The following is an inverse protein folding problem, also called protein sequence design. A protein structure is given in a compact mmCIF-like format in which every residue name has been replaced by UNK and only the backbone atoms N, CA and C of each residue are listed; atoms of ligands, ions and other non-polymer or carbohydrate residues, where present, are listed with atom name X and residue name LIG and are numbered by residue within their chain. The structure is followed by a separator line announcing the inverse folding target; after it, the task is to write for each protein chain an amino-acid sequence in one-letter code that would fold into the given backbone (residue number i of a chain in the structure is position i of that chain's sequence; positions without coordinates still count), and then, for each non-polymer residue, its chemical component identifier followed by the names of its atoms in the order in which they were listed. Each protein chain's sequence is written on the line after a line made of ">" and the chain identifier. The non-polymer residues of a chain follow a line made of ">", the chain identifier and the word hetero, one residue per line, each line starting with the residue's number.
data_IF_325015456869
#
_entry.id   IF_325015456869
#
_cell.length_a   1.000
_cell.length_b   1.000
_cell.length_c   1.000
_cell.angle_alpha   90.00
_cell.angle_beta   90.00
_cell.angle_gamma   90.00
#
_symmetry.space_group_name_H-M   'P 1'
#
loop_
_entity.id
_entity.type
_entity.pdbx_description
1 polymer ?
#
# COMPACT_ATOMS: atom_id res chain seq x y z
N UNK A 1 43.64 34.28 -40.45
CA UNK A 1 44.19 34.26 -39.24
C UNK A 1 44.12 32.81 -38.82
N UNK A 2 44.86 31.54 -38.80
CA UNK A 2 44.40 30.53 -38.55
C UNK A 2 43.95 30.28 -36.93
N UNK A 3 42.46 29.68 -36.70
CA UNK A 3 42.39 29.30 -35.52
C UNK A 3 42.96 27.78 -35.28
N UNK A 4 43.46 28.19 -34.13
CA UNK A 4 44.23 26.76 -34.03
C UNK A 4 43.26 26.48 -32.66
N UNK A 5 42.87 24.93 -33.10
CA UNK A 5 41.92 24.46 -32.51
C UNK A 5 42.40 24.30 -30.88
N UNK A 6 41.59 24.87 -30.00
CA UNK A 6 41.84 24.53 -28.47
C UNK A 6 41.49 23.21 -27.81
N UNK A 7 42.47 22.64 -27.28
CA UNK A 7 42.79 21.32 -26.39
C UNK A 7 42.06 21.74 -24.85
N UNK A 8 41.31 20.81 -24.48
CA UNK A 8 40.75 21.60 -22.82
C UNK A 8 39.93 20.59 -22.15
N UNK A 9 40.07 20.41 -20.80
CA UNK A 9 39.33 20.10 -19.94
C UNK A 9 38.10 21.34 -19.19
N UNK A 10 36.80 20.37 -19.63
CA UNK A 10 35.51 21.15 -18.90
C UNK A 10 35.43 20.77 -17.45
N UNK A 11 35.85 21.45 -16.52
CA UNK A 11 35.59 20.69 -14.91
C UNK A 11 34.02 21.46 -14.60
N UNK A 12 33.23 20.29 -14.41
CA UNK A 12 31.71 20.81 -13.86
C UNK A 12 31.52 20.64 -12.38
N UNK A 13 30.93 21.44 -11.62
CA UNK A 13 30.57 21.61 -9.85
C UNK A 13 28.82 21.74 -10.10
N UNK A 14 28.00 20.21 -10.28
CA UNK A 14 26.58 20.16 -10.80
C UNK A 14 26.14 20.65 -8.80
N UNK A 15 25.72 21.62 -8.68
CA UNK A 15 24.75 21.70 -7.50
C UNK A 15 23.60 22.04 -7.65
N UNK A 16 22.16 21.94 -6.54
CA UNK A 16 21.10 21.94 -6.49
C UNK A 16 20.44 23.19 -7.14
N UNK A 17 21.17 24.63 -7.73
CA UNK A 17 21.04 25.68 -7.45
C UNK A 17 22.26 26.28 -8.40
N UNK A 18 23.12 25.49 -8.60
CA UNK A 18 24.22 26.25 -9.52
C UNK A 18 24.62 25.04 -9.93
N UNK A 19 25.66 25.98 -11.32
CA UNK A 19 26.18 24.88 -11.83
C UNK A 19 27.60 26.21 -12.06
N UNK A 20 29.06 25.26 -11.05
CA UNK A 20 29.91 25.78 -11.52
C UNK A 20 31.04 25.21 -12.76
N UNK A 21 31.37 26.15 -13.45
CA UNK A 21 31.91 25.69 -14.54
C UNK A 21 33.55 26.15 -15.60
N UNK A 22 34.78 25.21 -15.37
CA UNK A 22 36.13 25.74 -15.83
C UNK A 22 36.43 25.44 -17.14
N UNK A 23 37.05 26.18 -17.53
CA UNK A 23 37.92 25.48 -18.90
C UNK A 23 39.03 26.02 -18.77
N UNK A 24 39.90 24.35 -19.01
CA UNK A 24 41.23 24.27 -18.86
C UNK A 24 42.32 23.89 -19.87
N UNK A 25 43.05 24.70 -20.19
CA UNK A 25 43.42 24.27 -21.24
C UNK A 25 44.60 23.08 -21.05
N UNK A 26 44.72 22.00 -22.27
CA UNK A 26 45.90 20.78 -22.21
C UNK A 26 46.95 20.83 -22.84
N UNK A 27 47.99 20.23 -22.70
CA UNK A 27 48.97 19.73 -23.61
C UNK A 27 48.84 18.70 -24.12
N UNK A 28 49.29 17.67 -25.44
CA UNK A 28 49.46 16.44 -26.34
C UNK A 28 49.52 15.52 -24.96
N UNK A 29 49.91 16.01 -23.60
CA UNK A 29 50.08 15.27 -22.41
C UNK A 29 49.00 14.80 -21.34
N UNK A 30 48.13 15.56 -22.22
CA UNK A 30 46.85 16.29 -20.96
C UNK A 30 47.33 16.78 -19.79
N UNK A 31 48.51 17.53 -19.66
CA UNK A 31 48.36 17.94 -18.68
C UNK A 31 48.17 19.90 -18.63
N UNK A 32 47.74 20.67 -17.49
CA UNK A 32 46.62 21.10 -17.61
C UNK A 32 48.19 22.71 -17.27
N UNK A 33 47.80 23.34 -18.60
CA UNK A 33 48.82 24.35 -19.64
C UNK A 33 47.94 26.17 -18.46
N UNK A 34 46.90 25.79 -18.53
CA UNK A 34 46.48 27.61 -17.94
C UNK A 34 44.93 27.54 -17.95
N UNK A 35 44.49 27.87 -17.23
CA UNK A 35 43.30 28.35 -17.27
C UNK A 35 42.23 29.51 -18.24
N UNK A 36 41.51 29.32 -19.51
CA UNK A 36 40.67 29.59 -20.20
C UNK A 36 40.11 30.82 -19.73
N UNK A 37 38.90 29.83 -18.70
CA UNK A 37 37.90 30.42 -18.59
C UNK A 37 37.07 29.83 -17.46
N UNK A 38 35.86 30.87 -17.04
CA UNK A 38 35.50 30.13 -15.27
C UNK A 38 33.68 30.93 -15.26
N UNK A 39 33.25 30.19 -14.72
CA UNK A 39 31.93 30.81 -14.75
C UNK A 39 30.94 29.81 -13.92
N UNK A 40 30.04 30.47 -13.59
CA UNK A 40 29.00 30.25 -12.76
C UNK A 40 27.25 30.35 -13.00
N UNK A 41 26.45 29.63 -13.36
CA UNK A 41 25.18 29.42 -13.93
C UNK A 41 24.40 29.31 -12.31
N UNK A 42 23.58 30.52 -12.01
CA UNK A 42 23.12 30.25 -10.93
C UNK A 42 21.63 30.36 -11.43
N UNK A 43 20.62 28.80 -10.64
CA UNK A 43 19.14 29.26 -11.12
C UNK A 43 18.30 28.59 -9.57
N UNK A 44 17.28 29.14 -9.46
CA UNK A 44 16.01 28.84 -8.49
C UNK A 44 16.35 27.45 -8.18
N UNK A 45 15.91 26.92 -7.01
CA UNK A 45 15.92 25.54 -6.69
C UNK A 45 14.28 24.95 -6.77
N UNK A 46 14.37 23.87 -7.73
CA UNK A 46 13.09 23.07 -7.61
C UNK A 46 12.31 22.82 -6.50
N UNK A 47 12.46 23.88 -5.28
CA UNK A 47 11.90 23.37 -4.17
C UNK A 47 11.03 24.51 -3.26
N UNK A 48 10.11 24.18 -2.68
CA UNK A 48 9.20 25.39 -1.77
C UNK A 48 10.39 25.88 -0.74
N UNK A 49 10.31 27.19 -1.17
CA UNK A 49 11.36 27.92 -0.87
C UNK A 49 11.56 27.75 1.22
N UNK A 50 9.94 27.13 1.65
CA UNK A 50 10.41 27.29 3.18
C UNK A 50 10.71 26.18 3.90
N UNK A 51 10.14 25.20 3.13
CA UNK A 51 9.85 23.48 3.45
C UNK A 51 10.76 22.35 2.26
N UNK A 52 11.58 23.40 1.71
CA UNK A 52 12.61 22.15 0.80
C UNK A 52 11.90 20.99 0.33
N UNK A 53 10.20 20.97 0.37
CA UNK A 53 9.39 19.81 -0.70
C UNK A 53 9.56 20.29 -1.95
N UNK A 54 9.48 19.63 -2.58
CA UNK A 54 9.22 19.33 -4.43
C UNK A 54 8.17 20.46 -4.70
N UNK A 55 8.17 20.92 -5.33
CA UNK A 55 7.24 21.74 -6.17
C UNK A 55 5.75 20.75 -6.85
N UNK A 56 6.50 19.57 -7.16
CA UNK A 56 5.32 19.01 -7.78
C UNK A 56 4.85 17.96 -6.60
N UNK A 57 5.05 17.96 -4.91
CA UNK A 57 4.33 17.40 -4.40
C UNK A 57 3.23 18.27 -3.90
N UNK A 58 3.06 19.39 -3.90
CA UNK A 58 1.80 20.05 -3.76
C UNK A 58 1.24 20.64 -4.99
N UNK A 59 1.15 20.81 -5.71
CA UNK A 59 0.45 19.96 -6.65
C UNK A 59 -0.51 18.89 -6.82
N UNK A 60 0.66 17.77 -6.66
CA UNK A 60 -0.10 16.18 -6.68
C UNK A 60 -0.77 16.49 -5.74
N UNK A 61 -0.97 17.07 -4.19
CA UNK A 61 -2.02 17.02 -3.21
C UNK A 61 -3.29 17.86 -3.70
N UNK A 62 -2.96 18.91 -4.04
CA UNK A 62 -4.25 19.74 -4.69
C UNK A 62 -5.17 19.09 -5.65
N UNK A 63 -4.27 18.67 -6.65
CA UNK A 63 -4.93 17.57 -7.38
C UNK A 63 -5.98 16.55 -7.23
N UNK A 64 -4.92 15.96 -5.79
CA UNK A 64 -5.82 14.72 -5.27
C UNK A 64 -7.23 15.44 -4.49
N UNK A 65 -7.02 16.13 -3.83
CA UNK A 65 -8.23 16.89 -2.89
C UNK A 65 -8.97 17.56 -3.92
N UNK A 66 -8.97 17.76 -5.12
CA UNK A 66 -9.80 18.01 -5.93
C UNK A 66 -10.59 16.86 -6.46
N UNK A 67 -10.22 15.97 -6.56
CA UNK A 67 -10.78 14.62 -7.35
C UNK A 67 -11.58 14.24 -6.15
N UNK A 68 -11.11 14.79 -4.73
CA UNK A 68 -12.36 13.46 -3.54
C UNK A 68 -13.13 14.71 -3.41
N UNK A 69 -13.18 15.72 -3.55
CA UNK A 69 -14.32 16.89 -3.50
C UNK A 69 -15.29 16.60 -4.87
N UNK A 70 -14.72 16.70 -5.48
CA UNK A 70 -15.39 16.19 -6.90
C UNK A 70 -16.48 14.78 -7.07
N UNK A 71 -15.47 13.79 -6.60
CA UNK A 71 -15.95 12.09 -6.50
C UNK A 71 -17.13 12.09 -5.27
N UNK A 72 -16.95 13.34 -4.14
CA UNK A 72 -18.14 13.16 -2.91
C UNK A 72 -19.04 13.61 -3.29
N UNK A 73 -18.83 15.28 -4.63
CA UNK A 73 -20.41 15.90 -4.54
C UNK A 73 -20.83 14.85 -6.05
N UNK A 74 -20.52 13.79 -6.42
CA UNK A 74 -20.79 13.57 -7.69
C UNK A 74 -21.33 11.93 -7.10
N UNK A 75 -20.92 11.25 -6.32
CA UNK A 75 -22.00 10.64 -5.13
C UNK A 75 -23.05 11.19 -4.49
N UNK A 76 -22.80 11.65 -4.23
CA UNK A 76 -24.23 12.79 -3.02
C UNK A 76 -25.21 12.91 -4.36
N UNK A 77 -24.73 13.48 -5.57
CA UNK A 77 -25.48 13.60 -6.83
C UNK A 77 -26.51 12.75 -7.47
N UNK A 78 -25.57 11.37 -7.23
CA UNK A 78 -26.19 10.22 -7.67
C UNK A 78 -27.11 9.71 -6.82
N UNK A 79 -27.02 9.62 -5.60
CA UNK A 79 -27.57 9.18 -4.11
C UNK A 79 -29.28 10.31 -4.49
N UNK A 80 -28.76 11.32 -4.80
CA UNK A 80 -30.28 12.35 -4.80
C UNK A 80 -31.11 12.28 -5.81
N UNK A 81 -30.39 11.35 -6.79
CA UNK A 81 -31.11 10.88 -8.16
C UNK A 81 -31.80 9.82 -8.17
N UNK A 82 -31.25 9.13 -6.94
CA UNK A 82 -32.00 7.63 -6.85
C UNK A 82 -32.75 7.92 -6.04
N UNK A 83 -32.83 8.73 -5.17
CA UNK A 83 -33.66 8.92 -3.88
C UNK A 83 -35.22 9.78 -4.28
N UNK A 84 -34.67 10.15 -5.54
CA UNK A 84 -35.86 10.88 -6.28
C UNK A 84 -36.34 9.87 -7.09
N UNK A 85 -35.92 9.06 -8.04
CA UNK A 85 -36.29 8.13 -8.50
C UNK A 85 -37.35 6.88 -7.71
N UNK A 86 -37.09 7.30 -6.19
CA UNK A 86 -38.06 6.08 -5.81
C UNK A 86 -39.04 6.76 -5.16
N UNK A 87 -39.05 8.02 -5.33
CA UNK A 87 -40.08 9.20 -5.08
C UNK A 87 -40.20 9.40 -3.05
N UNK A 88 -38.46 9.35 -2.73
CA UNK A 88 -38.38 9.98 -1.30
C UNK A 88 -37.77 11.33 -1.45
N UNK A 89 -37.61 11.69 -2.66
CA UNK A 89 -37.30 13.34 -2.90
C UNK A 89 -38.07 13.60 -3.91
N UNK A 90 -38.66 14.24 -3.57
CA UNK A 90 -39.83 15.54 -4.68
C UNK A 90 -38.99 16.26 -5.56
N UNK A 91 -37.39 17.07 -5.21
CA UNK A 91 -36.62 17.68 -5.81
C UNK A 91 -35.35 17.63 -5.20
N UNK A 92 -34.39 18.14 -6.32
CA UNK A 92 -33.20 17.60 -5.96
C UNK A 92 -32.64 18.65 -4.67
N UNK A 93 -33.17 20.23 -4.77
CA UNK A 93 -32.85 20.72 -3.73
C UNK A 93 -34.11 21.10 -2.66
N UNK A 94 -34.49 20.08 -2.48
CA UNK A 94 -35.06 20.03 -1.13
C UNK A 94 -34.73 20.03 0.18
N UNK A 95 -35.29 21.30 0.83
CA UNK A 95 -34.68 21.43 1.89
C UNK A 95 -34.84 20.20 3.46
N UNK A 96 -33.41 19.52 3.70
CA UNK A 96 -34.01 18.28 4.72
C UNK A 96 -33.77 19.12 6.37
N UNK A 97 -34.08 18.37 6.88
CA UNK A 97 -33.39 18.48 8.30
C UNK A 97 -31.65 18.27 8.68
N UNK A 98 -31.56 18.64 10.10
CA UNK A 98 -29.86 18.95 10.09
C UNK A 98 -29.43 18.30 10.97
N UNK A 99 -30.58 17.67 11.95
CA UNK A 99 -30.47 17.10 12.96
C UNK A 99 -30.21 15.84 13.03
N UNK A 100 -29.58 15.28 11.64
CA UNK A 100 -28.89 13.86 11.13
C UNK A 100 -28.53 12.97 12.18
N UNK A 101 -27.74 13.28 12.92
CA UNK A 101 -27.23 12.21 14.43
C UNK A 101 -28.26 11.61 14.87
N UNK A 102 -29.31 12.71 15.71
CA UNK A 102 -30.44 12.72 16.34
C UNK A 102 -31.58 11.48 15.14
N UNK A 103 -31.72 11.88 13.89
CA UNK A 103 -32.58 11.11 13.48
C UNK A 103 -32.25 9.47 13.08
N UNK A 104 -30.65 9.66 12.60
CA UNK A 104 -30.31 7.76 12.55
C UNK A 104 -30.24 7.64 14.07
N UNK A 105 -30.30 7.81 14.94
CA UNK A 105 -30.96 6.82 16.52
C UNK A 105 -32.57 6.86 16.47
N UNK A 106 -33.58 7.81 16.24
CA UNK A 106 -34.59 7.97 16.27
C UNK A 106 -35.57 6.87 15.39
N UNK A 107 -34.32 6.59 13.75
CA UNK A 107 -35.09 5.84 13.08
C UNK A 107 -34.29 4.49 13.64
N UNK A 108 -33.70 3.98 14.80
CA UNK A 108 -34.23 2.72 15.38
C UNK A 108 -35.16 1.92 16.04
N UNK A 109 -36.01 3.26 16.69
CA UNK A 109 -37.20 2.40 17.66
C UNK A 109 -38.77 3.74 16.94
N UNK A 110 -38.72 4.57 15.34
CA UNK A 110 -39.66 5.44 15.45
C UNK A 110 -39.63 4.96 14.14
N UNK A 111 -40.59 5.33 13.14
CA UNK A 111 -40.79 5.64 11.63
C UNK A 111 -40.11 7.21 11.22
N UNK A 112 -39.69 7.07 10.93
CA UNK A 112 -39.17 8.38 9.90
C UNK A 112 -40.23 9.10 8.99
N UNK A 113 -40.12 10.11 8.87
CA UNK A 113 -40.82 10.99 7.83
C UNK A 113 -39.95 10.82 6.22
N UNK A 114 -40.35 10.89 5.47
CA UNK A 114 -39.72 11.15 4.33
C UNK A 114 -38.80 11.73 4.08
N UNK A 115 -38.91 13.41 4.80
CA UNK A 115 -37.64 13.85 4.39
C UNK A 115 -36.26 13.78 5.35
N UNK A 116 -36.92 13.39 6.94
CA UNK A 116 -35.79 12.32 7.78
C UNK A 116 -35.04 11.40 7.09
N UNK A 117 -36.31 10.71 6.56
CA UNK A 117 -35.07 9.39 6.20
C UNK A 117 -34.02 9.69 5.06
N UNK A 118 -34.28 10.70 3.73
CA UNK A 118 -33.44 11.03 3.35
C UNK A 118 -32.80 11.92 3.75
N UNK A 119 -32.84 12.18 4.94
CA UNK A 119 -31.56 13.10 5.91
C UNK A 119 -30.34 12.46 5.89
N UNK A 120 -31.09 11.32 6.91
CA UNK A 120 -30.18 9.92 7.22
C UNK A 120 -29.13 9.39 5.77
N UNK A 121 -30.25 9.07 5.00
CA UNK A 121 -29.34 8.08 3.70
C UNK A 121 -28.80 9.15 3.07
N UNK A 122 -28.72 10.25 2.94
CA UNK A 122 -28.00 11.49 2.53
C UNK A 122 -26.42 11.19 3.19
N UNK A 123 -26.75 11.72 4.82
CA UNK A 123 -25.63 11.72 5.72
C UNK A 123 -24.80 10.37 5.72
N UNK A 124 -25.39 9.17 5.55
CA UNK A 124 -24.09 8.42 5.47
C UNK A 124 -23.62 8.02 4.72
N UNK A 125 -24.05 8.16 3.48
CA UNK A 125 -23.30 8.45 2.30
C UNK A 125 -22.17 9.72 2.06
N UNK A 126 -22.26 10.95 2.81
CA UNK A 126 -21.37 12.19 2.26
C UNK A 126 -20.58 11.74 3.69
N UNK A 127 -20.91 11.54 4.60
CA UNK A 127 -19.47 10.43 5.94
C UNK A 127 -19.33 9.43 5.91
N UNK A 128 -18.84 8.78 4.87
CA UNK A 128 -19.12 7.13 4.90
C UNK A 128 -17.59 6.25 5.53
N UNK A 129 -17.24 6.96 6.41
CA UNK A 129 -15.97 6.37 6.89
C UNK A 129 -14.72 5.81 6.43
N UNK A 130 -13.61 5.22 6.98
CA UNK A 130 -12.67 4.67 6.53
C UNK A 130 -13.12 3.78 6.23
N UNK A 131 -12.50 3.08 4.39
CA UNK A 131 -12.53 1.65 3.91
C UNK A 131 -11.15 1.40 4.15
N UNK A 132 -10.60 -0.04 4.66
CA UNK A 132 -8.76 -0.35 4.65
C UNK A 132 -8.63 -0.85 3.12
N UNK A 133 -7.69 -0.37 3.10
CA UNK A 133 -7.04 -0.94 1.33
C UNK A 133 -5.90 -1.93 1.58
N UNK A 134 -5.85 -2.01 2.42
CA UNK A 134 -4.19 -2.68 2.93
C UNK A 134 -4.61 -4.57 3.00
N UNK A 135 -3.99 -4.86 2.08
CA UNK A 135 -4.32 -6.35 1.65
C UNK A 135 -3.59 -7.53 3.27
N UNK A 136 -2.62 -6.73 3.67
CA UNK A 136 -1.75 -7.28 5.55
C UNK A 136 -2.57 -5.75 6.49
N UNK A 137 -2.13 -6.56 7.96
CA UNK A 137 -2.66 -4.89 8.79
C UNK A 137 -0.92 -4.91 9.18
N UNK A 138 0.21 -4.82 8.60
CA UNK A 138 1.27 -4.10 9.11
C UNK A 138 1.12 -3.12 9.89
N UNK A 139 1.77 -2.91 10.93
CA UNK A 139 1.63 -1.62 11.82
C UNK A 139 1.87 -0.21 11.14
N UNK A 140 1.12 0.90 10.66
CA UNK A 140 1.95 2.11 9.67
C UNK A 140 2.83 2.46 10.28
N UNK A 141 3.87 3.03 10.00
CA UNK A 141 4.81 3.86 10.44
C UNK A 141 4.51 5.78 10.94
N UNK A 142 3.49 5.77 9.75
CA UNK A 142 2.30 6.85 9.34
C UNK A 142 2.30 7.29 11.02
N UNK A 143 2.54 8.07 11.51
CA UNK A 143 1.66 8.78 12.75
C UNK A 143 0.22 8.87 12.75
N UNK A 144 0.04 9.46 11.94
CA UNK A 144 -1.16 10.04 11.92
C UNK A 144 -2.32 8.87 11.26
N UNK A 145 -1.78 8.44 9.91
CA UNK A 145 -2.65 6.92 9.70
C UNK A 145 -2.74 5.82 11.18
N UNK A 146 -1.77 6.02 11.98
CA UNK A 146 -1.63 5.16 13.08
C UNK A 146 -2.88 5.92 14.08
N UNK A 147 -3.16 7.02 14.15
CA UNK A 147 -4.19 7.34 14.98
C UNK A 147 -5.36 7.38 14.53
N UNK A 148 -5.66 7.35 13.47
CA UNK A 148 -6.96 7.43 12.51
C UNK A 148 -7.40 5.89 12.70
N UNK A 149 -6.21 4.75 12.39
CA UNK A 149 -6.76 3.54 12.71
C UNK A 149 -7.04 3.35 14.11
N UNK A 150 -6.32 3.46 14.93
CA UNK A 150 -6.68 3.63 16.67
C UNK A 150 -8.10 3.96 16.61
N UNK A 151 -8.52 4.84 16.38
CA UNK A 151 -10.04 5.59 16.57
C UNK A 151 -11.10 4.56 16.02
N UNK A 152 -11.04 4.45 14.18
CA UNK A 152 -11.56 3.44 14.07
C UNK A 152 -11.93 1.60 14.77
N UNK A 153 -10.18 1.26 15.25
CA UNK A 153 -10.12 -0.12 16.06
C UNK A 153 -10.98 0.45 17.36
N UNK A 154 -11.10 1.47 18.01
CA UNK A 154 -11.55 1.55 19.11
C UNK A 154 -12.87 1.94 19.06
N UNK A 155 -13.82 2.65 18.40
CA UNK A 155 -15.17 2.69 18.10
C UNK A 155 -15.09 1.23 17.47
N UNK A 156 -15.17 0.74 16.74
CA UNK A 156 -15.65 -0.64 16.36
C UNK A 156 -15.38 -1.86 17.57
N UNK A 157 -14.84 -1.98 18.55
CA UNK A 157 -14.60 -2.33 19.60
C UNK A 157 -15.89 -1.81 20.74
N UNK A 158 -16.14 -0.63 20.66
CA UNK A 158 -17.11 -0.31 20.96
C UNK A 158 -19.07 -0.94 20.75
N UNK A 159 -19.03 -1.24 19.68
CA UNK A 159 -20.25 -1.80 18.99
C UNK A 159 -20.33 -3.43 19.03
N UNK A 160 -19.05 -4.24 19.16
CA UNK A 160 -19.36 -5.35 19.97
C UNK A 160 -19.58 -5.32 21.26
N UNK A 161 -19.63 -4.38 22.13
CA UNK A 161 -20.44 -4.34 23.72
C UNK A 161 -21.95 -4.02 23.37
N UNK A 162 -22.99 -4.83 24.40
CA UNK A 162 -24.18 -4.42 24.15
C UNK A 162 -24.75 -3.58 24.76
N UNK A 163 -23.91 -2.29 24.63
CA UNK A 163 -24.29 -0.69 25.31
C UNK A 163 -25.11 -0.23 23.31
N UNK A 164 -24.39 -0.32 22.59
CA UNK A 164 -24.44 0.31 21.43
C UNK A 164 -24.62 -0.60 20.28
N UNK A 165 -25.72 -0.01 19.45
CA UNK A 165 -26.24 -1.21 18.65
C UNK A 165 -25.79 -0.24 16.80
N UNK A 166 -25.02 1.00 16.85
CA UNK A 166 -25.26 2.10 15.78
C UNK A 166 -23.93 3.28 15.97
N UNK A 167 -23.02 3.44 14.95
CA UNK A 167 -22.29 4.04 15.20
C UNK A 167 -22.98 5.71 15.37
N UNK A 168 -24.34 5.81 14.94
CA UNK A 168 -24.83 6.96 15.28
C UNK A 168 -25.51 6.83 16.91
N UNK A 169 -25.57 5.68 17.85
CA UNK A 169 -26.23 5.96 19.26
C UNK A 169 -24.77 6.18 19.67
N UNK A 170 -23.24 5.46 19.40
CA UNK A 170 -22.09 5.93 20.04
C UNK A 170 -21.93 7.83 19.81
N UNK A 171 -21.87 8.26 18.82
CA UNK A 171 -22.39 9.87 18.38
C UNK A 171 -23.02 10.40 19.02
N UNK A 172 -24.39 10.18 19.67
CA UNK A 172 -25.22 10.83 20.34
C UNK A 172 -24.96 10.32 21.90
N UNK A 173 -25.03 9.49 21.87
CA UNK A 173 -24.54 8.96 23.91
C UNK A 173 -23.57 8.57 24.47
N UNK A 174 -22.55 8.71 23.61
CA UNK A 174 -20.95 8.89 23.72
C UNK A 174 -20.46 10.58 23.92
N UNK A 175 -20.19 10.57 22.34
CA UNK A 175 -19.49 11.83 21.87
C UNK A 175 -20.16 13.23 22.24
N UNK A 176 -21.52 13.13 22.27
CA UNK A 176 -22.19 14.43 22.48
C UNK A 176 -22.52 14.89 24.09
N UNK A 177 -22.63 13.99 24.46
CA UNK A 177 -23.14 13.62 25.99
C UNK A 177 -21.98 14.05 26.74
N UNK A 178 -20.52 13.07 26.14
CA UNK A 178 -19.27 14.21 26.74
C UNK A 178 -19.22 15.47 27.80
N UNK A 179 -18.59 15.37 28.10
CA UNK A 179 -18.08 16.92 28.71
C UNK A 179 -20.06 18.06 29.22
N UNK A 180 -20.65 16.73 29.73
CA UNK A 180 -22.20 17.34 30.61
C UNK A 180 -23.18 17.52 29.06
N UNK A 181 -22.77 17.08 28.03
CA UNK A 181 -23.61 17.53 26.98
C UNK A 181 -22.63 18.90 25.89
N UNK A 182 -21.47 19.37 26.60
CA UNK A 182 -20.42 20.01 25.26
C UNK A 182 -19.63 19.26 24.65
N UNK A 183 -19.52 17.79 24.51
CA UNK A 183 -18.96 17.06 23.37
C UNK A 183 -19.50 17.48 22.00
N UNK A 184 -18.76 17.31 21.25
CA UNK A 184 -18.58 17.38 19.93
C UNK A 184 -18.29 16.45 18.91
N UNK A 185 -19.23 15.90 17.69
CA UNK A 185 -19.92 15.19 17.51
C UNK A 185 -18.52 14.75 16.55
N UNK A 186 -17.89 16.00 15.98
CA UNK A 186 -17.06 15.59 14.09
C UNK A 186 -15.79 16.15 15.14
N UNK A 187 -14.72 15.16 14.58
CA UNK A 187 -12.96 15.27 15.15
C UNK A 187 -12.79 16.73 14.39
N UNK A 188 -11.96 17.15 15.62
CA UNK A 188 -11.29 18.49 15.72
C UNK A 188 -9.95 18.06 15.27
N UNK A 189 -8.99 19.34 14.96
CA UNK A 189 -7.77 19.57 14.12
C UNK A 189 -6.56 18.20 14.91
N UNK A 190 -6.37 17.21 14.10
CA UNK A 190 -5.50 16.31 14.97
C UNK A 190 -5.91 15.55 16.10
N UNK A 191 -7.59 15.63 15.96
CA UNK A 191 -7.94 14.55 16.83
C UNK A 191 -9.03 13.57 15.86
N UNK A 192 -8.57 12.00 15.86
CA UNK A 192 -9.39 10.98 14.99
C UNK A 192 -10.46 9.92 15.96
N UNK A 193 -10.26 10.43 17.15
CA UNK A 193 -11.20 9.92 18.09
C UNK A 193 -12.58 9.63 17.53
N UNK A 194 -13.37 10.45 16.63
CA UNK A 194 -14.57 10.35 15.86
C UNK A 194 -14.96 9.30 14.78
N UNK A 195 -13.75 8.61 14.50
CA UNK A 195 -13.42 8.03 13.23
C UNK A 195 -14.33 6.33 12.85
N UNK A 196 -14.82 6.25 12.29
CA UNK A 196 -15.64 5.15 12.04
C UNK A 196 -15.11 4.15 10.64
N UNK A 197 -15.53 2.39 11.07
CA UNK A 197 -15.23 1.96 9.63
C UNK A 197 -16.57 2.19 8.74
N UNK A 198 -16.30 2.34 7.36
CA UNK A 198 -16.96 2.24 6.28
C UNK A 198 -18.30 0.85 6.52
N UNK A 199 -17.65 -0.18 7.20
CA UNK A 199 -18.39 -1.52 7.23
C UNK A 199 -19.35 -1.52 8.54
N UNK A 200 -18.67 -0.63 9.41
CA UNK A 200 -19.74 -0.44 10.14
C UNK A 200 -20.88 0.87 9.80
N UNK A 201 -20.76 1.57 9.29
CA UNK A 201 -21.78 2.76 8.51
C UNK A 201 -23.07 1.68 7.75
N UNK A 202 -22.04 0.83 7.24
CA UNK A 202 -23.12 -0.08 6.24
C UNK A 202 -23.81 -0.73 7.25
N UNK A 203 -23.32 -1.60 7.95
CA UNK A 203 -24.30 -2.37 9.16
C UNK A 203 -25.55 -1.31 9.97
N UNK A 204 -25.26 -0.37 10.12
CA UNK A 204 -25.65 0.51 11.14
C UNK A 204 -26.68 0.61 9.61
N UNK A 205 -26.50 0.93 8.39
CA UNK A 205 -28.05 1.58 6.99
C UNK A 205 -28.37 0.42 7.14
N UNK A 206 -28.07 -0.85 7.20
CA UNK A 206 -28.47 -2.27 6.92
C UNK A 206 -29.37 -1.91 8.07
N UNK A 207 -29.22 -1.79 9.32
CA UNK A 207 -30.27 -2.15 10.28
C UNK A 207 -31.15 -0.91 10.38
N UNK A 208 -30.72 0.00 10.08
CA UNK A 208 -31.89 1.25 9.91
C UNK A 208 -32.82 0.83 8.62
N UNK A 209 -32.55 0.34 7.65
CA UNK A 209 -33.61 -0.25 6.60
C UNK A 209 -34.11 -1.38 6.96
N UNK A 210 -34.09 -2.30 7.78
CA UNK A 210 -34.72 -3.36 8.31
C UNK A 210 -35.57 -2.87 9.60
N UNK A 211 -35.12 -1.68 10.63
CA UNK A 211 -36.19 -1.40 11.24
C UNK A 211 -37.47 -0.16 10.86
N UNK A 212 -36.74 0.39 9.51
CA UNK A 212 -37.66 1.20 9.38
C UNK A 212 -38.62 0.40 8.37
N UNK A 213 -38.53 -0.71 7.78
CA UNK A 213 -39.38 -1.88 7.16
C UNK A 213 -40.26 -2.30 7.76
N UNK A 214 -39.94 -2.66 9.48
CA UNK A 214 -40.74 -2.99 10.31
C UNK A 214 -41.79 -2.13 10.74
N UNK A 215 -41.42 -0.61 11.53
CA UNK A 215 -41.83 0.48 11.37
C UNK A 215 -43.46 0.63 10.09
N UNK A 216 -43.30 0.33 9.12
CA UNK A 216 -44.11 0.22 7.99
C UNK A 216 -43.56 1.79 7.11
N UNK A 217 -42.17 2.38 7.09
CA UNK A 217 -42.18 3.14 6.37
C UNK A 217 -41.72 2.32 4.60
N UNK A 218 -42.64 2.69 3.86
CA UNK A 218 -42.97 2.53 2.24
C UNK A 218 -41.20 2.35 1.39
N UNK A 219 -40.49 3.34 2.03
CA UNK A 219 -39.24 3.48 0.89
C UNK A 219 -37.72 2.99 1.89
N UNK A 220 -38.03 0.87 1.93
CA UNK A 220 -37.47 0.14 2.37
C UNK A 220 -36.79 -0.69 1.57
N UNK A 221 -37.38 -0.98 0.08
CA UNK A 221 -37.05 -1.25 -0.71
C UNK A 221 -35.74 -1.99 -0.92
N UNK A 222 -35.30 -3.26 -1.21
CA UNK A 222 -34.39 -4.38 -0.99
C UNK A 222 -33.34 -3.54 -2.11
N UNK A 223 -33.86 -3.43 -3.22
CA UNK A 223 -33.08 -2.85 -4.55
C UNK A 223 -32.00 -0.89 -4.34
N UNK A 224 -33.43 -0.45 -3.25
CA UNK A 224 -32.71 1.11 -2.87
C UNK A 224 -31.59 0.33 -2.19
N UNK A 225 -31.64 -0.27 -1.21
CA UNK A 225 -30.80 -0.70 0.16
C UNK A 225 -29.41 -0.97 -0.69
N UNK A 226 -29.42 -2.26 -2.09
CA UNK A 226 -28.04 -2.54 -2.81
C UNK A 226 -27.80 -1.15 -3.66
N UNK A 227 -28.36 -0.21 -4.30
CA UNK A 227 -28.43 0.61 -4.64
C UNK A 227 -27.11 1.90 -4.12
N UNK A 228 -27.90 1.86 -2.86
CA UNK A 228 -27.10 2.70 -1.60
C UNK A 228 -26.12 1.98 -1.41
N UNK A 229 -26.26 0.67 -0.85
CA UNK A 229 -24.82 0.17 -0.44
C UNK A 229 -23.70 0.33 -1.54
N UNK A 230 -23.79 0.19 -2.68
CA UNK A 230 -22.88 0.49 -4.34
C UNK A 230 -22.37 1.66 -3.98
N UNK A 231 -23.28 2.80 -4.14
CA UNK A 231 -22.56 4.43 -3.61
C UNK A 231 -21.57 4.41 -2.59
N UNK A 232 -22.37 3.65 -1.03
CA UNK A 232 -21.44 3.63 -0.02
C UNK A 232 -19.99 3.07 -0.26
N UNK A 233 -20.12 1.91 -0.67
CA UNK A 233 -18.85 1.24 -0.83
C UNK A 233 -18.01 1.54 -1.87
N UNK A 234 -18.26 2.05 -2.95
CA UNK A 234 -17.39 2.34 -4.19
C UNK A 234 -16.36 3.16 -3.79
N UNK A 235 -15.49 3.12 -4.17
CA UNK A 235 -14.24 3.96 -4.29
C UNK A 235 -13.17 3.36 -5.18
N UNK A 236 -12.66 4.41 -6.79
CA UNK A 236 -12.02 3.80 -7.61
C UNK A 236 -10.45 2.97 -6.96
N UNK A 237 -10.06 2.01 -7.78
CA UNK A 237 -8.92 1.56 -7.01
C UNK A 237 -7.73 2.67 -7.13
N UNK A 238 -6.72 2.36 -6.19
CA UNK A 238 -5.20 3.14 -6.43
C UNK A 238 -4.39 2.71 -7.23
N UNK A 239 -4.39 0.95 -7.91
CA UNK A 239 -3.59 0.97 -8.80
C UNK A 239 -4.74 0.20 -9.82
N UNK A 240 -4.85 0.11 -11.26
CA UNK A 240 -5.77 -0.31 -12.22
C UNK A 240 -5.34 -0.68 -13.23
N UNK A 241 -5.69 -1.74 -14.18
CA UNK A 241 -4.75 -2.27 -15.38
C UNK A 241 -3.45 -2.13 -15.51
N UNK A 242 -2.64 -1.06 -16.59
CA UNK A 242 -1.69 -0.95 -16.90
C UNK A 242 -0.63 0.19 -15.92
N UNK A 243 -1.36 0.76 -15.04
CA UNK A 243 -1.11 1.77 -14.17
C UNK A 243 0.48 1.27 -13.94
N UNK A 244 0.80 0.00 -13.41
CA UNK A 244 2.14 -0.36 -12.71
C UNK A 244 3.46 -0.39 -13.88
N UNK A 245 2.58 -1.14 -15.45
CA UNK A 245 3.67 -1.08 -16.32
C UNK A 245 3.93 0.32 -16.70
N UNK A 246 3.56 1.28 -16.35
CA UNK A 246 3.65 2.39 -16.99
C UNK A 246 5.03 3.43 -16.36
N UNK A 247 5.42 2.86 -14.91
CA UNK A 247 6.31 2.75 -13.57
C UNK A 247 7.47 2.04 -13.67
N UNK A 248 7.28 0.67 -14.47
CA UNK A 248 8.18 -0.23 -14.33
C UNK A 248 9.08 -0.07 -15.74
N UNK A 249 10.63 -0.22 -15.05
CA UNK A 249 11.59 0.11 -15.48
C UNK A 249 11.86 -1.32 -16.67
N UNK A 250 12.82 -0.83 -17.17
CA UNK A 250 12.84 -2.09 -18.41
C UNK A 250 14.17 -2.68 -17.87
N UNK A 251 14.41 -4.33 -18.88
CA UNK A 251 15.53 -5.14 -18.26
C UNK A 251 16.90 -4.61 -18.44
N UNK A 252 17.85 -4.47 -18.07
CA UNK A 252 19.38 -3.58 -18.44
C UNK A 252 20.05 -4.73 -19.40
N UNK A 253 20.28 -5.64 -19.86
CA UNK A 253 20.26 -6.19 -21.44
C UNK A 253 19.35 -6.28 -21.88
N UNK A 254 18.23 -6.20 -22.01
CA UNK A 254 17.22 -6.39 -23.12
C UNK A 254 16.08 -5.33 -23.20
N UNK A 255 16.68 -4.25 -23.25
CA UNK A 255 15.58 -3.15 -22.84
C UNK A 255 14.30 -2.80 -23.40
N UNK A 256 13.94 -3.74 -24.57
CA UNK A 256 12.36 -3.94 -24.74
C UNK A 256 11.48 -4.66 -23.60
N UNK A 257 12.19 -5.36 -23.19
CA UNK A 257 11.43 -6.09 -22.11
C UNK A 257 11.15 -5.61 -20.43
N UNK A 258 10.28 -5.47 -19.70
CA UNK A 258 10.09 -5.42 -19.05
C UNK A 258 11.03 -5.97 -17.83
N UNK A 259 11.10 -5.24 -16.32
CA UNK A 259 12.31 -5.69 -15.07
C UNK A 259 10.90 -7.31 -14.93
N UNK A 260 11.57 -8.35 -14.19
CA UNK A 260 11.08 -9.43 -13.83
C UNK A 260 10.13 -9.08 -12.32
N UNK A 261 9.27 -9.58 -12.14
CA UNK A 261 8.56 -9.35 -10.75
C UNK A 261 9.70 -10.16 -9.89
N UNK A 262 10.20 -9.51 -8.31
CA UNK A 262 10.79 -9.85 -7.38
C UNK A 262 10.17 -11.49 -6.74
N UNK A 263 9.24 -11.34 -6.91
CA UNK A 263 8.29 -12.94 -6.28
C UNK A 263 7.93 -13.76 -7.17
N UNK A 264 8.02 -13.78 -8.10
CA UNK A 264 8.61 -14.49 -9.42
C UNK A 264 9.69 -15.86 -9.30
N UNK A 265 9.07 -17.07 -9.57
CA UNK A 265 10.34 -18.26 -9.15
C UNK A 265 11.72 -17.78 -9.58
N UNK A 266 12.09 -17.72 -10.93
CA UNK A 266 13.08 -17.03 -12.06
C UNK A 266 13.87 -15.97 -11.11
N UNK A 267 13.22 -15.16 -11.15
CA UNK A 267 13.75 -13.82 -10.03
C UNK A 267 14.06 -14.59 -8.42
N UNK A 268 13.30 -15.00 -7.95
CA UNK A 268 13.54 -15.68 -6.70
C UNK A 268 15.21 -16.58 -6.69
N UNK A 269 14.90 -17.19 -7.61
CA UNK A 269 16.09 -18.71 -7.67
C UNK A 269 17.55 -17.54 -8.43
N UNK A 270 17.11 -16.54 -9.05
CA UNK A 270 18.54 -15.69 -9.38
C UNK A 270 19.29 -15.32 -8.12
N UNK A 271 18.34 -14.90 -7.37
CA UNK A 271 18.85 -13.77 -6.04
C UNK A 271 19.69 -15.00 -5.30
N UNK A 272 18.73 -16.08 -5.13
CA UNK A 272 19.80 -17.32 -4.51
C UNK A 272 20.79 -17.60 -5.30
N UNK A 273 20.78 -18.36 -6.34
CA UNK A 273 22.24 -18.45 -6.97
C UNK A 273 23.20 -17.58 -6.51
N UNK A 274 22.76 -16.27 -6.42
CA UNK A 274 23.48 -15.50 -7.09
C UNK A 274 24.42 -15.26 -5.62
N UNK A 275 23.15 -15.36 -4.63
CA UNK A 275 23.98 -15.83 -3.18
C UNK A 275 24.93 -17.09 -2.92
N UNK A 276 24.20 -18.09 -3.18
CA UNK A 276 25.01 -19.04 -2.84
C UNK A 276 26.82 -19.41 -3.62
N UNK A 277 26.23 -18.49 -4.89
CA UNK A 277 27.64 -18.60 -5.89
C UNK A 277 28.90 -17.60 -5.10
N UNK A 278 28.26 -16.48 -4.23
CA UNK A 278 29.27 -15.20 -3.97
C UNK A 278 29.34 -15.94 -2.03
N UNK A 279 28.52 -17.00 -1.61
CA UNK A 279 28.79 -17.13 -0.29
C UNK A 279 30.52 -17.31 0.08
N UNK A 280 30.95 -16.72 0.45
CA UNK A 280 32.72 -16.63 1.30
C UNK A 280 32.46 -16.73 2.45
N UNK A 281 33.63 -18.23 3.04
CA UNK A 281 33.61 -18.85 3.93
C UNK A 281 34.95 -18.53 4.40
N UNK A 282 35.57 -17.69 5.78
CA UNK A 282 36.61 -17.34 6.37
C UNK A 282 36.98 -18.22 7.54
N UNK A 283 38.54 -18.54 7.29
CA UNK A 283 38.83 -19.58 7.95
C UNK A 283 40.01 -19.69 8.47
N UNK A 284 40.47 -19.60 9.58
CA UNK A 284 42.42 -19.37 9.76
C UNK A 284 43.10 -17.92 9.00
N UNK A 285 42.25 -17.11 8.73
CA UNK A 285 42.31 -15.90 8.11
C UNK A 285 42.23 -16.25 6.48
N UNK A 286 42.51 -17.40 5.73
CA UNK A 286 41.95 -17.79 4.53
C UNK A 286 40.17 -17.55 4.04
N UNK A 287 40.03 -17.04 2.83
CA UNK A 287 38.90 -16.96 2.33
C UNK A 287 39.07 -17.93 1.34
N UNK A 288 37.60 -18.46 1.29
CA UNK A 288 37.18 -19.74 0.42
C UNK A 288 35.74 -19.42 -0.44
N UNK A 289 35.25 -19.90 -1.12
CA UNK A 289 33.92 -20.15 -2.05
C UNK A 289 33.57 -21.23 -1.59
N UNK A 290 32.34 -21.73 -1.67
CA UNK A 290 31.82 -22.91 -1.57
C UNK A 290 32.43 -24.21 -2.32
N UNK A 291 32.14 -24.97 -2.23
CA UNK A 291 32.90 -26.06 -3.58
C UNK A 291 31.47 -26.37 -4.51
N UNK A 292 31.56 -27.27 -4.88
CA UNK A 292 30.77 -27.99 -5.61
C UNK A 292 29.30 -28.28 -4.60
N UNK A 293 29.82 -29.23 -4.09
CA UNK A 293 29.02 -30.41 -3.04
C UNK A 293 28.58 -29.53 -1.70
N UNK A 294 28.95 -28.74 -1.61
CA UNK A 294 28.54 -27.70 -0.37
C UNK A 294 27.40 -27.09 -1.09
N UNK A 295 27.67 -26.25 -2.50
CA UNK A 295 26.69 -26.01 -3.43
C UNK A 295 25.77 -26.91 -3.73
N UNK A 296 25.51 -27.98 -3.92
CA UNK A 296 24.80 -29.12 -4.25
C UNK A 296 23.71 -29.29 -2.61
N UNK A 297 24.59 -29.33 -1.25
CA UNK A 297 23.53 -29.69 -0.04
C UNK A 297 22.60 -28.48 0.37
N UNK A 298 23.04 -27.29 -0.24
CA UNK A 298 22.02 -26.00 0.20
C UNK A 298 21.34 -25.71 -1.23
N UNK A 299 21.08 -25.81 -2.17
CA UNK A 299 20.32 -25.75 -3.27
C UNK A 299 19.06 -25.80 -3.00
N UNK A 300 18.69 -27.00 -2.96
CA UNK A 300 17.14 -27.21 -2.63
C UNK A 300 16.26 -26.67 -1.66
N UNK A 301 17.56 -26.23 -0.55
CA UNK A 301 17.15 -26.06 1.05
C UNK A 301 16.23 -25.25 1.28
N UNK A 302 15.95 -23.81 0.58
CA UNK A 302 15.21 -22.71 0.70
C UNK A 302 13.51 -23.09 0.00
N UNK A 303 13.25 -24.13 -0.40
CA UNK A 303 12.01 -24.23 -1.03
C UNK A 303 11.48 -25.63 -0.30
N UNK A 304 12.32 -26.31 0.44
CA UNK A 304 11.94 -27.49 1.31
C UNK A 304 11.12 -26.54 2.57
N UNK A 305 12.16 -25.44 2.92
CA UNK A 305 12.27 -24.93 4.56
C UNK A 305 11.35 -23.71 4.22
N UNK A 306 10.68 -22.99 5.45
CA UNK A 306 10.48 -21.41 5.30
C UNK A 306 11.38 -20.59 5.24
N UNK A 307 12.38 -20.31 5.92
CA UNK A 307 13.76 -19.51 5.35
C UNK A 307 15.19 -20.76 5.40
N UNK A 308 16.15 -20.15 5.24
CA UNK A 308 17.49 -21.06 5.16
C UNK A 308 17.86 -20.00 6.11
N UNK A 309 18.17 -20.00 6.74
CA UNK A 309 19.72 -19.14 8.25
C UNK A 309 21.25 -19.63 7.73
N UNK A 310 21.77 -18.85 8.25
CA UNK A 310 23.28 -18.97 8.12
C UNK A 310 23.31 -20.33 9.13
N UNK A 311 22.81 -20.24 10.57
CA UNK A 311 22.97 -21.40 11.52
C UNK A 311 22.83 -22.71 10.83
N UNK A 312 21.27 -22.67 10.00
CA UNK A 312 21.61 -24.47 9.24
C UNK A 312 22.28 -24.29 8.26
N UNK A 313 22.79 -23.61 7.97
CA UNK A 313 23.29 -23.76 6.50
C UNK A 313 25.18 -23.60 6.77
N UNK A 314 25.74 -23.81 8.25
CA UNK A 314 26.50 -24.14 8.89
C UNK A 314 26.54 -25.48 9.25
N UNK A 315 25.68 -25.89 9.85
CA UNK A 315 24.74 -27.34 10.52
C UNK A 315 25.12 -28.48 8.80
N UNK A 316 24.43 -28.10 7.97
CA UNK A 316 24.67 -28.46 6.36
C UNK A 316 25.84 -29.13 6.04
N UNK A 317 26.78 -27.49 6.29
CA UNK A 317 27.73 -27.69 5.72
C UNK A 317 29.12 -27.92 6.62
N UNK A 318 28.85 -28.55 8.14
CA UNK A 318 29.88 -29.09 9.17
C UNK A 318 30.91 -28.00 9.06
N UNK A 319 30.68 -26.64 8.80
CA UNK A 319 31.48 -25.92 9.21
C UNK A 319 32.44 -25.81 10.95
N UNK A 320 33.39 -26.02 10.60
CA UNK A 320 34.36 -25.94 12.02
C UNK A 320 33.98 -24.67 12.86
N UNK A 321 33.48 -24.81 14.46
CA UNK A 321 33.96 -23.85 14.82
C UNK A 321 34.84 -22.79 14.65
N UNK A 322 35.67 -22.70 14.48
CA UNK A 322 36.78 -21.49 13.80
C UNK A 322 36.11 -20.75 12.78
N UNK A 323 35.37 -21.41 11.67
CA UNK A 323 35.16 -20.70 10.42
C UNK A 323 33.87 -20.05 10.67
N UNK A 324 33.96 -18.75 9.70
CA UNK A 324 32.73 -17.40 9.79
C UNK A 324 32.39 -17.70 8.56
N UNK A 325 30.88 -17.16 8.33
CA UNK A 325 30.34 -16.72 7.08
C UNK A 325 30.75 -14.88 6.89
N UNK A 326 31.71 -14.70 5.96
CA UNK A 326 31.79 -13.44 5.55
C UNK A 326 30.60 -12.60 5.15
N UNK A 327 30.37 -11.17 5.73
CA UNK A 327 29.65 -10.59 5.13
C UNK A 327 28.14 -10.69 6.69
N UNK A 328 28.47 -11.60 7.64
CA UNK A 328 27.70 -12.15 8.48
C UNK A 328 28.13 -10.78 9.88
N UNK A 329 27.21 -9.88 10.21
CA UNK A 329 27.81 -9.36 11.81
C UNK A 329 28.00 -10.14 12.69
N UNK A 330 29.17 -10.79 13.28
CA UNK A 330 29.53 -11.09 14.59
C UNK A 330 29.71 -10.48 15.99
N UNK A 331 29.90 -9.54 15.67
CA UNK A 331 30.28 -7.95 16.50
C UNK A 331 28.94 -7.64 17.78
N UNK A 332 29.36 -8.33 18.91
CA UNK A 332 28.67 -8.02 20.36
C UNK A 332 27.79 -9.04 20.39
N UNK A 333 27.60 -10.34 19.48
CA UNK A 333 26.69 -11.53 19.93
C UNK A 333 27.41 -12.68 19.41
N UNK A 334 26.74 -13.84 20.45
CA UNK A 334 27.12 -15.12 20.12
C UNK A 334 27.67 -15.25 18.56
N UNK A 335 28.24 -16.19 18.16
CA UNK A 335 28.16 -17.26 16.39
C UNK A 335 26.96 -17.21 16.17
N UNK A 336 26.16 -18.32 17.21
CA UNK A 336 25.54 -19.03 17.48
C UNK A 336 23.93 -17.82 17.06
N UNK A 337 23.88 -16.70 17.52
CA UNK A 337 22.69 -15.59 18.08
C UNK A 337 23.15 -15.08 16.47
N UNK A 338 24.11 -14.56 16.05
CA UNK A 338 24.75 -13.89 14.55
C UNK A 338 23.79 -14.35 13.27
N UNK A 339 24.38 -15.67 13.79
CA UNK A 339 23.52 -17.19 12.43
C UNK A 339 21.91 -17.13 12.53
N UNK A 340 21.57 -16.45 13.20
CA UNK A 340 19.99 -16.92 13.29
C UNK A 340 19.22 -16.37 11.94
N UNK A 341 20.07 -14.83 11.92
CA UNK A 341 19.55 -13.97 10.36
C UNK A 341 19.47 -14.91 9.25
N UNK A 342 18.14 -14.75 8.35
CA UNK A 342 17.57 -15.61 7.21
C UNK A 342 19.06 -15.09 6.18
N UNK A 343 19.66 -16.34 5.42
CA UNK A 343 20.53 -16.20 4.24
C UNK A 343 19.25 -16.29 3.27
N UNK A 344 18.46 -16.96 3.21
CA UNK A 344 17.85 -16.89 2.00
C UNK A 344 16.18 -17.41 2.49
N UNK A 345 14.88 -16.58 1.66
CA UNK A 345 13.95 -16.80 1.59
C UNK A 345 13.32 -16.80 0.42
N UNK A 346 12.73 -17.53 0.08
CA UNK A 346 11.99 -17.94 -0.87
C UNK A 346 10.88 -17.06 -0.86
N UNK A 347 10.07 -15.97 -0.79
CA UNK A 347 9.24 -15.40 -0.67
C UNK A 347 8.11 -15.74 -1.01
N UNK A 348 8.11 -15.58 -2.41
CA UNK A 348 7.03 -15.75 -3.28
C UNK A 348 6.58 -17.17 -3.49
N UNK A 349 7.84 -17.83 -3.49
CA UNK A 349 7.21 -19.84 -3.69
C UNK A 349 6.64 -20.36 -2.46
N UNK A 350 6.92 -19.49 -1.11
CA UNK A 350 6.71 -20.09 0.19
C UNK A 350 4.98 -19.11 0.31
N UNK A 351 5.01 -18.12 -0.15
CA UNK A 351 3.17 -17.51 -0.18
C UNK A 351 3.15 -18.67 -0.75
N UNK A 352 2.46 -18.85 -2.27
CA UNK A 352 2.00 -19.94 -3.26
C UNK A 352 1.76 -21.10 -2.26
N UNK A 353 2.43 -21.84 -1.34
CA UNK A 353 2.57 -22.95 -1.31
C UNK A 353 1.26 -23.24 -0.13
N UNK A 354 1.64 -22.24 1.01
CA UNK A 354 1.17 -21.68 2.19
C UNK A 354 -0.39 -21.05 1.28
N UNK A 355 -0.52 -20.38 0.75
CA UNK A 355 -1.84 -20.23 0.12
C UNK A 355 -2.60 -20.99 -0.36
N UNK A 356 -2.40 -22.10 -1.09
CA UNK A 356 -3.16 -23.55 -1.63
C UNK A 356 -3.34 -24.10 -0.53
N UNK A 357 -2.26 -24.95 0.40
CA UNK A 357 -2.37 -25.68 1.38
C UNK A 357 -3.61 -24.89 2.37
N UNK A 358 -3.89 -24.09 2.61
CA UNK A 358 -4.28 -23.07 3.56
C UNK A 358 -5.82 -23.29 3.15
N UNK A 359 -6.52 -23.46 1.72
CA UNK A 359 -6.83 -23.45 0.84
C UNK A 359 -7.79 -25.19 0.52
N UNK A 360 -6.92 -26.16 1.50
CA UNK A 360 -6.28 -27.35 1.26
C UNK A 360 -6.44 -28.01 0.17
N UNK A 361 -5.67 -27.48 -0.73
CA UNK A 361 -5.68 -27.24 -2.09
C UNK A 361 -4.15 -28.20 -2.34
N UNK A 362 -3.67 -28.98 -1.69
CA UNK A 362 -2.44 -29.25 -1.32
C UNK A 362 -2.52 -30.28 -2.86
N UNK A 363 -2.31 -31.21 -3.72
CA UNK A 363 -2.06 -31.73 -4.46
C UNK A 363 -2.28 -30.64 -5.77
N UNK A 364 -2.73 -29.99 -6.07
CA UNK A 364 -2.39 -28.80 -6.74
C UNK A 364 -1.02 -28.25 -6.79
N UNK A 365 -0.86 -27.33 -5.43
CA UNK A 365 0.31 -27.81 -4.95
C UNK A 365 1.55 -28.41 -5.29
N UNK A 366 1.73 -29.90 -5.38
CA UNK A 366 2.52 -30.80 -5.63
C UNK A 366 2.62 -30.75 -7.52
N UNK A 367 1.52 -30.62 -7.75
CA UNK A 367 1.80 -30.27 -9.48
C UNK A 367 2.62 -28.59 -9.64
N UNK A 368 2.00 -28.08 -9.16
CA UNK A 368 2.33 -26.53 -9.34
C UNK A 368 4.05 -26.50 -9.16
N UNK A 369 4.80 -26.56 -7.90
CA UNK A 369 5.43 -26.49 -7.77
C UNK A 369 6.64 -26.81 -8.28
N UNK A 370 6.46 -27.96 -9.99
CA UNK A 370 7.65 -28.05 -10.78
C UNK A 370 7.49 -27.70 -11.70
N UNK A 371 6.36 -26.25 -11.93
CA UNK A 371 6.17 -25.68 -13.17
C UNK A 371 6.50 -23.95 -12.93
N UNK A 372 7.75 -24.41 -13.43
CA UNK A 372 8.48 -22.50 -13.13
C UNK A 372 7.81 -21.20 -13.49
N UNK A 373 7.57 -21.65 -14.89
CA UNK A 373 6.47 -20.78 -16.32
C UNK A 373 5.30 -20.04 -15.30
N UNK A 374 4.58 -21.33 -14.75
CA UNK A 374 3.40 -20.92 -14.18
C UNK A 374 3.84 -20.00 -13.12
N UNK A 375 4.84 -20.06 -11.96
CA UNK A 375 5.06 -20.08 -10.54
C UNK A 375 5.67 -18.01 -11.45
N UNK A 376 6.28 -18.07 -12.36
CA UNK A 376 6.53 -16.68 -13.16
C UNK A 376 5.58 -16.16 -13.41
N UNK A 377 4.52 -16.36 -14.20
CA UNK A 377 3.33 -15.82 -14.42
C UNK A 377 2.68 -15.67 -13.22
N UNK A 378 2.46 -16.17 -12.08
CA UNK A 378 1.55 -16.42 -11.33
C UNK A 378 2.17 -14.45 -10.10
N UNK A 379 3.38 -14.83 -9.57
CA UNK A 379 4.09 -13.88 -9.31
C UNK A 379 4.44 -12.51 -9.92
N UNK A 380 4.64 -12.70 -11.54
CA UNK A 380 4.28 -11.47 -12.68
C UNK A 380 2.67 -10.84 -12.01
N UNK A 381 1.85 -11.76 -11.91
CA UNK A 381 0.27 -11.22 -12.22
C UNK A 381 0.11 -10.35 -11.32
N UNK A 382 0.66 -11.00 -9.91
CA UNK A 382 0.38 -10.64 -8.63
C UNK A 382 1.23 -9.29 -8.34
N UNK A 383 1.61 -9.19 -9.11
CA UNK A 383 2.67 -7.66 -9.08
C UNK A 383 2.25 -6.68 -9.80
N UNK A 384 2.07 -6.93 -11.00
CA UNK A 384 1.13 -6.06 -11.98
C UNK A 384 -0.31 -5.65 -11.41
N UNK A 385 -0.89 -6.60 -10.92
CA UNK A 385 -2.46 -6.16 -11.04
C UNK A 385 -3.18 -6.41 -9.27
N UNK A 386 -3.87 -5.25 -9.23
CA UNK A 386 -4.28 -5.99 -7.78
C UNK A 386 -5.55 -5.74 -7.27
N UNK A 387 -6.56 -5.79 -8.52
CA UNK A 387 -7.52 -6.62 -8.20
C UNK A 387 -8.01 -7.02 -9.16
N UNK A 388 -8.73 -8.32 -8.87
CA UNK A 388 -8.97 -9.38 -9.33
C UNK A 388 -9.96 -9.21 -10.83
N UNK A 389 -10.40 -8.30 -10.83
CA UNK A 389 -10.70 -7.78 -12.57
C UNK A 389 -9.65 -7.89 -13.70
N UNK A 390 -8.92 -7.65 -13.09
CA UNK A 390 -7.27 -7.15 -14.05
C UNK A 390 -6.36 -8.34 -13.97
N UNK A 391 -7.09 -9.51 -13.32
CA UNK A 391 -5.75 -10.50 -13.58
C UNK A 391 -6.15 -11.03 -14.93
N UNK A 392 -5.26 -11.67 -15.40
CA UNK A 392 -5.44 -13.08 -16.82
C UNK A 392 -6.08 -14.06 -16.18
N UNK A 393 -7.11 -14.34 -17.02
CA UNK A 393 -8.20 -15.17 -17.40
C UNK A 393 -7.66 -16.22 -16.46
N UNK A 394 -6.57 -16.85 -17.15
CA UNK A 394 -6.18 -18.19 -16.47
C UNK A 394 -5.79 -18.15 -15.33
N UNK A 395 -5.20 -17.00 -14.47
CA UNK A 395 -4.87 -16.88 -13.06
C UNK A 395 -5.69 -16.29 -12.12
N UNK A 396 -7.26 -15.85 -12.67
CA UNK A 396 -8.06 -15.52 -12.03
C UNK A 396 -8.92 -17.31 -11.36
N UNK A 397 -8.39 -17.90 -11.65
CA UNK A 397 -8.51 -19.18 -11.03
C UNK A 397 -7.95 -20.02 -9.75
N UNK A 398 -6.84 -19.36 -9.80
CA UNK A 398 -6.15 -18.88 -8.77
C UNK A 398 -6.32 -18.53 -7.57
N UNK A 399 -7.15 -17.58 -7.39
CA UNK A 399 -7.99 -16.72 -6.70
C UNK A 399 -9.22 -17.12 -5.69
N UNK A 400 -9.18 -16.90 -4.46
CA UNK A 400 -10.00 -17.50 -3.27
C UNK A 400 -11.74 -16.53 -4.15
#
# INVERSE_FOLDING_TARGET
>A
MKLTPLNYILGLDLGIASVGWAVVEIDEQENPLGLIDVGVRTFDRAEVAKTGESLALARRLARSSRRLVKRRADRIKKAKRLLKAENLLLSADEILPNDVWQLRVKGLDQKLERQEWAAVLLHILKHRGYLSQRKNESKSENKELGALLSGVATNHQLLQTAEYRTPAEITVKKFQAEENGHGHIRNQRGDYSHTFDRKDLLAEMKLLFQRQAELGNPHTSEKLLENLTTLLLWQKPALAGEAILKMLGKCTFEPAEYKAAKNSYSAERFVWLTKLNNLRILENGIERALTDNERFTLLDQPYEKAKLTYAQARTMLALSDEAIFKGVRYQGEDKKAAEKVALIEMKGYQHIRKALEGAGLKAEWNELKNNSELLDDIGTAFSLYFSISNLPTEIAYFTP
#
